data_IF_733512171440
#
_entry.id   IF_733512171440
#
_cell.length_a   1.000
_cell.length_b   1.000
_cell.length_c   1.000
_cell.angle_alpha   90.00
_cell.angle_beta   90.00
_cell.angle_gamma   90.00
#
_symmetry.space_group_name_H-M   'P 1'
#
loop_
_entity.id
_entity.type
_entity.pdbx_description
1 polymer ?
#
# COMPACT_ATOMS: atom_id res chain seq x y z
N UNK A 1 -68.43 -79.63 -7.50
CA UNK A 1 -67.30 -80.19 -8.72
C UNK A 1 -66.75 -78.49 -9.39
N UNK A 2 -65.77 -78.25 -9.36
CA UNK A 2 -65.47 -77.63 -10.28
C UNK A 2 -65.02 -76.24 -10.17
N UNK A 3 -64.38 -75.37 -9.06
CA UNK A 3 -63.21 -75.01 -9.29
C UNK A 3 -62.18 -74.92 -10.99
N UNK A 4 -62.21 -72.99 -10.89
CA UNK A 4 -61.14 -72.69 -11.17
C UNK A 4 -61.34 -71.26 -11.27
N UNK A 5 -60.33 -71.21 -10.69
CA UNK A 5 -59.63 -69.86 -10.14
C UNK A 5 -58.84 -69.12 -11.58
N UNK A 6 -58.85 -68.31 -12.25
CA UNK A 6 -58.02 -67.84 -12.64
C UNK A 6 -57.97 -65.79 -12.15
N UNK A 7 -56.89 -65.52 -11.14
CA UNK A 7 -56.57 -64.91 -10.85
C UNK A 7 -56.20 -63.35 -11.73
N UNK A 8 -57.38 -61.97 -12.29
CA UNK A 8 -56.78 -61.27 -12.98
C UNK A 8 -55.80 -60.63 -11.99
N UNK A 9 -54.57 -60.85 -12.53
CA UNK A 9 -53.46 -59.90 -11.62
C UNK A 9 -52.99 -58.38 -12.55
N UNK A 10 -53.58 -57.76 -11.74
CA UNK A 10 -53.71 -56.54 -12.36
C UNK A 10 -52.44 -55.87 -11.39
N UNK A 11 -51.25 -56.17 -12.82
CA UNK A 11 -50.17 -55.75 -12.30
C UNK A 11 -50.09 -54.19 -11.96
N UNK A 12 -50.69 -53.44 -10.98
CA UNK A 12 -50.29 -52.21 -10.54
C UNK A 12 -48.82 -51.50 -10.80
N UNK A 13 -48.45 -51.00 -11.58
CA UNK A 13 -47.46 -49.99 -11.70
C UNK A 13 -47.17 -49.30 -10.22
N UNK A 14 -46.13 -49.89 -9.69
CA UNK A 14 -45.04 -48.94 -9.26
C UNK A 14 -44.24 -48.18 -10.34
N UNK A 15 -45.14 -47.45 -10.85
CA UNK A 15 -43.94 -46.11 -10.87
C UNK A 15 -43.41 -45.63 -9.77
N UNK A 16 -41.89 -45.75 -9.50
CA UNK A 16 -41.43 -45.27 -8.94
C UNK A 16 -41.62 -43.81 -9.28
N UNK A 17 -42.46 -42.64 -8.74
CA UNK A 17 -42.07 -41.36 -8.83
C UNK A 17 -40.78 -40.87 -8.61
N UNK A 18 -40.03 -40.89 -9.86
CA UNK A 18 -38.31 -40.14 -10.02
C UNK A 18 -38.84 -38.52 -9.74
N UNK A 19 -39.31 -38.08 -8.73
CA UNK A 19 -39.92 -36.63 -8.42
C UNK A 19 -38.26 -35.85 -8.73
N UNK A 20 -37.24 -35.65 -9.82
CA UNK A 20 -36.13 -35.07 -9.34
C UNK A 20 -36.26 -33.64 -8.76
N UNK A 21 -36.02 -34.21 -7.39
CA UNK A 21 -35.84 -33.75 -6.46
C UNK A 21 -35.75 -31.61 -6.77
N UNK A 22 -36.14 -30.95 -6.39
CA UNK A 22 -36.49 -29.86 -6.24
C UNK A 22 -35.53 -29.15 -5.58
N UNK A 23 -33.59 -29.75 -5.51
CA UNK A 23 -33.06 -30.02 -4.44
C UNK A 23 -31.55 -29.21 -5.34
N UNK A 24 -31.03 -28.36 -4.97
CA UNK A 24 -29.32 -28.27 -5.05
C UNK A 24 -28.13 -28.67 -4.46
N UNK A 25 -27.61 -29.58 -4.66
CA UNK A 25 -26.70 -30.27 -3.71
C UNK A 25 -25.03 -28.92 -3.84
N UNK A 26 -24.52 -29.64 -2.59
CA UNK A 26 -23.65 -28.11 -2.63
C UNK A 26 -22.91 -28.84 -1.12
N UNK A 27 -21.62 -27.65 -1.03
CA UNK A 27 -21.26 -27.64 0.65
C UNK A 27 -21.35 -26.35 1.21
N UNK A 28 -21.37 -26.40 2.36
CA UNK A 28 -21.09 -24.96 3.09
C UNK A 28 -19.71 -24.08 3.20
N UNK A 29 -19.12 -23.34 2.56
CA UNK A 29 -17.81 -22.30 2.28
C UNK A 29 -17.84 -21.12 3.07
N UNK A 30 -16.53 -20.38 2.74
CA UNK A 30 -16.74 -18.99 3.39
C UNK A 30 -15.64 -18.85 2.22
N UNK A 31 -15.29 -17.41 1.72
CA UNK A 31 -14.63 -16.41 1.33
C UNK A 31 -13.30 -16.86 1.84
N UNK A 32 -12.35 -17.70 1.01
CA UNK A 32 -10.93 -17.57 0.97
C UNK A 32 -9.83 -16.53 1.02
N UNK A 33 -9.23 -16.13 1.96
CA UNK A 33 -8.46 -14.89 1.66
C UNK A 33 -6.67 -15.24 2.01
N UNK A 34 -6.17 -15.41 1.05
CA UNK A 34 -4.95 -15.68 1.06
C UNK A 34 -3.90 -14.56 1.56
N UNK A 35 -3.07 -14.52 2.26
CA UNK A 35 -2.15 -13.52 2.76
C UNK A 35 -1.07 -13.85 2.65
N UNK A 36 -0.11 -13.19 1.35
CA UNK A 36 1.34 -13.34 0.75
C UNK A 36 2.56 -12.61 1.30
N UNK A 37 3.13 -13.30 1.52
CA UNK A 37 4.81 -12.71 1.43
C UNK A 37 4.68 -11.92 0.53
N UNK A 38 5.28 -10.51 1.25
CA UNK A 38 5.95 -9.47 -0.02
C UNK A 38 7.05 -9.65 -0.07
N UNK A 39 7.88 -10.15 0.78
CA UNK A 39 10.04 -10.20 0.94
C UNK A 39 10.05 -11.94 1.18
N UNK A 40 11.16 -12.18 1.02
CA UNK A 40 11.95 -13.56 1.85
C UNK A 40 12.32 -13.18 2.90
N UNK A 41 11.78 -13.51 4.07
CA UNK A 41 12.03 -13.28 5.86
C UNK A 41 11.67 -14.16 6.47
N UNK A 42 12.45 -14.53 7.66
CA UNK A 42 12.62 -15.32 8.28
C UNK A 42 10.80 -14.73 9.36
N UNK A 43 10.02 -16.14 9.63
CA UNK A 43 9.04 -15.84 10.28
C UNK A 43 9.66 -16.26 12.31
N UNK A 44 9.08 -14.80 12.84
CA UNK A 44 10.05 -14.69 13.64
C UNK A 44 8.40 -14.29 15.16
N UNK A 45 7.41 -14.67 14.67
CA UNK A 45 6.01 -14.42 15.84
C UNK A 45 4.65 -15.36 14.90
N UNK A 46 3.91 -16.01 15.28
CA UNK A 46 2.56 -16.37 15.16
C UNK A 46 1.62 -16.40 16.33
N UNK A 47 1.24 -15.41 16.82
CA UNK A 47 0.38 -14.98 17.88
C UNK A 47 -0.80 -15.65 18.01
N UNK A 48 -1.46 -16.35 16.52
CA UNK A 48 -2.64 -16.70 16.82
C UNK A 48 -2.57 -18.09 16.37
N UNK A 49 -3.28 -19.10 16.74
CA UNK A 49 -3.44 -20.11 16.41
C UNK A 49 -4.45 -20.37 15.55
N UNK A 50 -3.99 -21.32 14.77
CA UNK A 50 -5.25 -22.14 13.54
C UNK A 50 -6.36 -22.64 14.19
N UNK A 51 -7.79 -22.32 13.41
CA UNK A 51 -8.88 -22.72 13.75
C UNK A 51 -8.82 -20.98 15.10
N UNK A 52 -8.42 -20.16 15.20
CA UNK A 52 -8.95 -18.90 16.36
C UNK A 52 -9.81 -18.16 14.95
N UNK A 53 -10.97 -17.59 15.70
CA UNK A 53 -11.25 -15.84 15.38
C UNK A 53 -10.56 -14.80 14.97
N UNK A 54 -10.55 -14.26 14.26
CA UNK A 54 -9.72 -12.91 14.27
C UNK A 54 -10.63 -11.98 13.76
N UNK A 55 -10.43 -10.52 14.19
CA UNK A 55 -10.39 -9.62 13.81
C UNK A 55 -9.53 -9.10 12.65
N UNK A 56 -10.32 -7.89 11.41
CA UNK A 56 -9.25 -6.93 10.77
C UNK A 56 -8.61 -6.01 11.76
N UNK A 57 -7.23 -6.37 11.26
CA UNK A 57 -6.13 -5.60 11.79
C UNK A 57 -5.29 -6.34 13.03
N UNK A 58 -6.02 -8.16 13.41
CA UNK A 58 -5.11 -8.90 14.08
C UNK A 58 -3.58 -9.26 13.45
N UNK A 59 -3.17 -8.76 14.24
CA UNK A 59 -1.78 -9.43 13.80
C UNK A 59 -1.66 -10.58 13.47
N UNK A 60 -1.42 -11.94 12.47
CA UNK A 60 -1.49 -13.04 11.64
C UNK A 60 -0.04 -13.47 12.00
N UNK A 61 0.76 -13.33 11.64
CA UNK A 61 2.62 -13.45 11.46
C UNK A 61 3.28 -12.27 11.40
N UNK A 62 4.38 -12.49 11.96
CA UNK A 62 5.68 -11.30 11.80
C UNK A 62 6.86 -11.77 11.62
N UNK A 63 7.27 -11.17 10.66
CA UNK A 63 8.82 -11.86 9.63
C UNK A 63 9.49 -10.82 10.70
N UNK A 64 10.87 -11.58 10.17
CA UNK A 64 12.11 -10.48 10.62
C UNK A 64 11.83 -8.71 10.30
N UNK A 65 11.99 -8.10 10.87
CA UNK A 65 12.11 -6.76 10.99
C UNK A 65 13.37 -5.78 10.96
N UNK A 66 14.32 -6.29 11.40
CA UNK A 66 15.45 -6.04 12.01
C UNK A 66 16.31 -5.21 10.99
N UNK A 67 16.39 -5.74 9.83
CA UNK A 67 17.15 -4.90 8.42
C UNK A 67 16.21 -4.04 8.17
N UNK A 68 14.90 -4.03 8.16
CA UNK A 68 13.70 -2.91 7.63
C UNK A 68 13.88 -2.09 8.64
N UNK A 69 14.01 -2.48 10.14
CA UNK A 69 13.84 -0.91 10.74
C UNK A 69 15.44 -0.73 10.70
N UNK A 70 16.22 -0.96 10.40
CA UNK A 70 18.03 -0.11 10.30
C UNK A 70 17.62 0.71 9.10
N UNK A 71 17.05 -0.19 7.78
CA UNK A 71 16.63 0.96 6.95
C UNK A 71 15.85 2.21 6.49
N UNK A 72 14.89 2.00 7.82
CA UNK A 72 14.12 2.87 7.86
C UNK A 72 14.79 4.35 8.67
N UNK A 73 15.92 3.85 9.82
CA UNK A 73 16.17 4.87 10.76
C UNK A 73 17.36 5.21 9.17
N UNK A 74 17.69 4.63 8.47
CA UNK A 74 18.78 5.50 7.88
C UNK A 74 17.70 6.25 7.00
N UNK A 75 16.83 5.98 6.34
CA UNK A 75 15.90 7.07 5.78
C UNK A 75 16.07 8.34 6.84
N UNK A 76 15.23 7.59 7.55
CA UNK A 76 14.82 9.38 8.57
C UNK A 76 15.84 10.22 8.52
N UNK A 77 17.33 9.33 9.05
CA UNK A 77 18.64 10.32 9.22
C UNK A 77 18.74 11.18 7.64
N UNK A 78 18.77 10.86 6.48
CA UNK A 78 18.63 11.36 5.48
C UNK A 78 18.08 12.04 5.04
N UNK A 79 16.61 12.41 5.48
CA UNK A 79 15.65 13.07 5.48
C UNK A 79 15.96 14.37 6.36
N UNK A 80 16.49 14.09 7.69
CA UNK A 80 17.17 15.41 8.66
C UNK A 80 17.99 15.95 7.96
N UNK A 81 19.17 15.46 7.44
CA UNK A 81 20.26 15.63 6.52
C UNK A 81 19.84 16.62 5.64
N UNK A 82 18.91 16.24 4.87
CA UNK A 82 18.47 17.14 3.29
C UNK A 82 17.44 18.26 4.14
N UNK A 83 16.56 18.25 5.29
CA UNK A 83 16.25 19.59 5.92
C UNK A 83 17.26 20.31 6.65
N UNK A 84 18.02 19.83 7.29
CA UNK A 84 19.14 20.78 7.25
C UNK A 84 19.96 21.22 6.56
N UNK A 85 20.16 21.24 5.50
CA UNK A 85 21.14 21.38 4.40
C UNK A 85 19.77 22.43 4.24
N UNK A 86 18.67 22.10 3.52
CA UNK A 86 17.73 23.43 2.71
C UNK A 86 17.79 24.15 4.18
N UNK A 87 17.74 24.49 5.41
CA UNK A 87 17.62 25.22 5.75
C UNK A 87 18.84 25.88 6.34
N UNK A 88 20.29 25.52 5.98
CA UNK A 88 21.27 25.95 5.96
C UNK A 88 21.23 26.83 5.01
N UNK A 89 20.38 26.79 3.29
CA UNK A 89 20.50 27.46 2.54
C UNK A 89 19.29 28.59 2.50
N UNK A 90 18.89 28.36 3.27
CA UNK A 90 17.58 29.05 3.96
C UNK A 90 18.07 30.51 4.05
N UNK A 91 18.63 30.10 5.02
CA UNK A 91 19.42 31.23 6.47
C UNK A 91 20.65 32.02 5.61
N UNK A 92 21.49 31.61 4.62
CA UNK A 92 22.54 32.06 3.48
C UNK A 92 23.70 32.19 4.61
N UNK A 93 24.24 33.87 3.86
CA UNK A 93 25.27 33.95 4.40
C UNK A 93 25.14 34.35 6.19
N UNK A 94 26.30 34.05 6.62
CA UNK A 94 26.46 34.03 8.23
C UNK A 94 26.79 35.60 8.54
N UNK A 95 26.01 36.11 9.59
CA UNK A 95 26.18 37.41 10.10
C UNK A 95 27.45 37.99 10.06
N UNK A 96 28.78 37.58 10.93
CA UNK A 96 30.24 37.71 10.64
C UNK A 96 30.32 37.84 9.25
N UNK A 97 30.04 36.71 8.20
CA UNK A 97 30.90 36.89 7.23
C UNK A 97 29.95 38.58 6.66
N UNK A 98 28.79 38.57 6.54
CA UNK A 98 28.30 39.85 5.84
C UNK A 98 29.07 41.26 6.96
N UNK A 99 29.45 41.00 7.82
CA UNK A 99 29.99 41.87 8.92
C UNK A 99 31.13 42.55 8.25
N UNK A 100 31.60 41.13 7.74
CA UNK A 100 33.71 41.37 7.50
C UNK A 100 33.55 41.71 5.89
N UNK A 101 32.45 41.37 5.46
CA UNK A 101 32.14 42.14 3.85
C UNK A 101 32.09 43.76 3.71
N UNK A 102 31.40 43.96 5.01
CA UNK A 102 30.99 45.53 5.46
C UNK A 102 32.50 46.28 5.45
N UNK A 103 32.53 45.50 6.70
CA UNK A 103 34.08 45.89 6.72
C UNK A 103 35.15 46.62 5.72
N UNK A 104 34.92 44.95 4.87
CA UNK A 104 36.19 45.46 3.66
C UNK A 104 35.44 46.33 2.68
N UNK A 105 34.12 46.97 2.31
CA UNK A 105 33.66 48.02 1.63
C UNK A 105 34.22 49.01 2.44
N UNK A 106 34.08 49.60 3.55
CA UNK A 106 34.54 50.46 4.65
C UNK A 106 35.69 50.58 4.23
N UNK A 107 36.64 49.98 4.48
CA UNK A 107 38.10 49.82 4.31
C UNK A 107 38.26 50.27 2.95
N UNK A 108 38.05 50.00 1.76
CA UNK A 108 38.29 50.13 0.10
C UNK A 108 37.64 51.74 0.04
N UNK A 109 36.35 51.83 0.93
CA UNK A 109 35.74 53.44 0.70
C UNK A 109 36.93 54.32 1.56
N UNK A 110 37.51 53.89 2.58
CA UNK A 110 38.32 55.49 3.01
C UNK A 110 39.83 55.37 2.40
N UNK A 111 40.27 53.75 1.52
CA UNK A 111 41.44 54.33 0.61
C UNK A 111 41.04 55.02 -0.73
N UNK A 112 39.83 55.11 -0.81
CA UNK A 112 39.36 55.85 -1.94
C UNK A 112 39.64 57.68 -2.03
N UNK A 113 38.68 57.42 -0.48
CA UNK A 113 38.44 59.09 -0.09
C UNK A 113 39.65 59.71 -0.28
N UNK A 114 40.72 59.14 0.43
CA UNK A 114 42.43 59.51 1.09
C UNK A 114 43.12 60.00 -1.06
N UNK A 115 42.59 58.33 -1.57
CA UNK A 115 43.55 58.73 -3.14
C UNK A 115 42.78 59.55 -4.26
N UNK A 116 41.49 60.14 -3.55
CA UNK A 116 40.97 61.02 -4.37
C UNK A 116 41.32 62.41 -3.72
N UNK A 117 41.79 62.37 -2.39
CA UNK A 117 42.67 63.61 -1.91
C UNK A 117 43.76 64.11 -3.17
N UNK A 118 44.21 62.60 -2.34
CA UNK A 118 45.86 63.02 -2.93
C UNK A 118 45.99 63.32 -4.53
N UNK A 119 44.62 62.61 -5.74
CA UNK A 119 44.56 63.70 -6.69
C UNK A 119 44.12 64.62 -6.88
N UNK A 120 43.53 65.45 -6.33
CA UNK A 120 42.88 66.52 -6.41
C UNK A 120 43.88 67.38 -5.40
N UNK A 121 44.96 67.25 -4.94
CA UNK A 121 46.33 67.88 -4.18
C UNK A 121 47.17 67.99 -5.70
N UNK A 122 47.63 67.04 -6.14
CA UNK A 122 48.67 66.36 -7.47
C UNK A 122 47.99 67.23 -8.56
N UNK A 123 46.64 67.68 -8.79
CA UNK A 123 45.97 68.13 -10.06
C UNK A 123 46.09 69.59 -9.70
N UNK A 124 46.14 70.31 -8.64
CA UNK A 124 46.42 71.52 -8.05
C UNK A 124 47.55 71.76 -8.64
N UNK A 125 48.91 71.34 -8.12
CA UNK A 125 50.18 71.30 -8.16
C UNK A 125 50.53 71.27 -9.70
N UNK A 126 50.11 70.01 -10.44
CA UNK A 126 50.56 70.71 -11.65
C UNK A 126 49.95 72.01 -12.60
N UNK A 127 48.88 72.47 -11.71
CA UNK A 127 48.41 73.55 -12.06
C UNK A 127 49.23 74.66 -12.07
N UNK A 128 49.97 75.03 -10.95
CA UNK A 128 51.22 75.64 -10.49
C UNK A 128 52.51 75.52 -11.21
N UNK A 129 52.19 74.37 -12.29
CA UNK A 129 53.53 73.73 -12.51
C UNK A 129 55.04 73.44 -11.49
N UNK A 130 54.43 72.65 -10.13
CA UNK A 130 55.44 72.57 -9.42
C UNK A 130 55.89 70.82 -9.60
N UNK A 131 55.32 70.26 -10.38
CA UNK A 131 55.56 68.94 -10.70
C UNK A 131 54.86 67.88 -11.84
N UNK A 132 55.63 66.74 -12.00
CA UNK A 132 55.83 66.27 -13.43
C UNK A 132 54.66 65.36 -14.00
N UNK A 133 54.61 64.97 -14.99
CA UNK A 133 52.53 64.78 -15.72
C UNK A 133 52.72 63.18 -14.99
N UNK A 134 53.73 62.89 -15.00
CA UNK A 134 53.81 61.36 -14.71
C UNK A 134 53.52 61.06 -13.21
N UNK A 135 53.59 62.64 -12.35
CA UNK A 135 53.13 61.99 -11.05
C UNK A 135 51.55 62.19 -10.99
N UNK A 136 51.04 63.04 -11.62
CA UNK A 136 49.44 63.09 -12.14
C UNK A 136 48.84 62.19 -12.79
N UNK A 137 49.78 61.47 -13.35
CA UNK A 137 49.01 59.98 -14.67
C UNK A 137 49.27 59.03 -13.27
N UNK A 138 50.49 59.12 -12.09
CA UNK A 138 50.24 57.93 -11.02
C UNK A 138 49.26 58.30 -10.13
N UNK A 139 48.87 59.56 -9.96
CA UNK A 139 47.71 59.77 -8.91
C UNK A 139 46.48 59.50 -9.36
N UNK A 140 45.94 59.76 -10.68
CA UNK A 140 44.77 59.18 -11.24
C UNK A 140 44.62 57.84 -11.56
N UNK A 141 45.45 57.09 -11.97
CA UNK A 141 45.69 55.44 -11.84
C UNK A 141 45.41 55.30 -10.15
N UNK A 142 45.94 55.32 -8.76
CA UNK A 142 45.78 54.91 -7.85
C UNK A 142 44.82 55.51 -7.47
N UNK A 143 43.87 56.12 -7.80
CA UNK A 143 42.45 56.62 -7.49
C UNK A 143 41.20 55.74 -8.30
N UNK A 144 41.69 55.54 -9.62
CA UNK A 144 41.00 54.72 -10.48
C UNK A 144 40.89 53.27 -9.96
N UNK A 145 42.28 52.74 -9.22
CA UNK A 145 42.30 51.50 -9.00
C UNK A 145 41.15 51.31 -7.33
N UNK A 146 41.54 52.53 -7.20
CA UNK A 146 40.82 52.46 -5.81
C UNK A 146 39.20 52.59 -6.04
N UNK A 147 39.00 53.02 -6.86
CA UNK A 147 37.36 52.97 -7.70
C UNK A 147 36.88 51.50 -7.74
N UNK A 148 38.15 50.58 -8.33
CA UNK A 148 37.94 49.58 -8.52
C UNK A 148 37.41 48.75 -7.32
N UNK A 149 38.25 48.99 -6.47
CA UNK A 149 38.44 47.87 -5.36
C UNK A 149 37.47 48.16 -4.90
N UNK A 150 36.74 49.28 -4.51
CA UNK A 150 35.17 49.29 -3.91
C UNK A 150 34.44 49.00 -4.45
N UNK A 151 34.54 49.18 -6.02
CA UNK A 151 33.09 48.32 -6.47
C UNK A 151 33.53 46.86 -6.17
N UNK A 152 34.45 46.26 -6.63
CA UNK A 152 34.52 45.03 -6.21
C UNK A 152 34.03 44.26 -5.14
N UNK A 153 34.57 45.23 -3.43
CA UNK A 153 34.02 45.22 -2.66
C UNK A 153 32.71 45.09 -2.14
N UNK A 154 31.56 46.37 -2.82
CA UNK A 154 30.82 45.95 -2.64
C UNK A 154 30.10 45.36 -3.16
N UNK A 155 30.48 44.69 -4.63
CA UNK A 155 30.03 43.54 -5.47
C UNK A 155 29.85 41.79 -4.75
N UNK A 156 30.90 42.02 -3.89
CA UNK A 156 31.30 40.97 -2.75
C UNK A 156 30.09 40.67 -1.56
N UNK A 157 29.58 42.37 -1.03
CA UNK A 157 28.83 42.03 -0.07
C UNK A 157 27.34 41.70 -0.72
N UNK A 158 27.31 42.29 -1.70
CA UNK A 158 25.78 42.63 -2.48
C UNK A 158 25.45 40.62 -2.98
N UNK A 159 26.48 39.80 -3.67
CA UNK A 159 26.57 38.08 -3.19
C UNK A 159 26.01 37.75 -1.77
N UNK A 160 26.44 38.11 -0.83
CA UNK A 160 26.01 37.56 0.48
C UNK A 160 24.71 37.99 0.93
N UNK A 161 24.48 39.52 0.39
CA UNK A 161 23.46 40.03 1.52
C UNK A 161 22.00 39.43 0.44
N UNK A 162 22.35 39.52 -1.12
CA UNK A 162 21.42 38.43 -2.02
C UNK A 162 21.01 36.82 -1.40
N UNK A 163 21.65 36.10 -0.35
CA UNK A 163 21.36 34.99 -0.46
C UNK A 163 21.93 33.86 -1.51
N UNK A 164 21.21 32.77 -1.18
CA UNK A 164 21.18 31.58 -1.88
C UNK A 164 20.04 31.76 -2.86
N UNK A 165 20.83 31.56 -4.24
CA UNK A 165 20.42 31.37 -5.59
C UNK A 165 18.50 30.68 -5.39
N UNK A 166 17.96 30.86 -5.78
CA UNK A 166 16.08 30.44 -5.76
C UNK A 166 16.49 28.92 -6.79
N UNK A 167 17.45 28.67 -7.23
CA UNK A 167 17.89 27.72 -8.11
C UNK A 167 18.28 26.27 -7.14
N UNK A 168 18.91 26.70 -5.77
CA UNK A 168 19.78 26.03 -5.47
C UNK A 168 18.26 25.74 -4.11
N UNK A 169 17.58 26.55 -3.69
CA UNK A 169 16.94 26.22 -2.67
C UNK A 169 16.15 25.37 -3.50
N UNK A 170 15.56 25.24 -4.59
CA UNK A 170 14.47 24.16 -5.37
C UNK A 170 15.49 23.07 -5.45
N UNK A 171 16.43 22.87 -6.06
CA UNK A 171 16.99 21.89 -6.08
C UNK A 171 17.19 20.98 -4.14
N UNK A 172 17.61 21.89 -3.30
CA UNK A 172 17.86 21.44 -1.90
C UNK A 172 15.92 21.07 -1.27
N UNK A 173 14.46 21.51 -1.68
CA UNK A 173 13.71 21.16 -1.46
C UNK A 173 13.45 20.34 -2.46
N UNK A 174 13.45 19.56 -3.87
CA UNK A 174 13.46 18.53 -4.48
C UNK A 174 14.21 16.98 -3.63
N UNK A 175 15.32 17.98 -3.18
CA UNK A 175 16.33 16.72 -2.58
C UNK A 175 15.90 16.12 -1.18
N UNK A 176 15.03 17.30 -0.41
CA UNK A 176 13.86 16.85 0.27
C UNK A 176 12.98 15.95 0.65
N UNK A 177 12.21 16.39 -0.87
CA UNK A 177 11.05 15.43 -1.06
C UNK A 177 11.57 14.01 -1.78
N UNK A 178 12.81 13.95 -2.18
CA UNK A 178 13.20 12.76 -2.34
C UNK A 178 13.49 11.71 -1.12
N UNK A 179 14.03 12.52 -0.51
CA UNK A 179 14.61 11.68 0.87
C UNK A 179 13.10 11.43 2.02
N UNK A 180 11.82 12.39 1.63
CA UNK A 180 10.83 11.70 2.38
C UNK A 180 10.12 10.57 1.62
N UNK A 181 10.05 10.90 0.47
CA UNK A 181 9.34 9.62 -0.42
C UNK A 181 10.32 8.32 -0.23
N UNK A 182 11.60 8.39 -0.06
CA UNK A 182 12.64 7.02 0.36
C UNK A 182 11.66 6.60 1.33
N UNK A 183 11.99 7.85 3.00
CA UNK A 183 10.99 7.33 4.16
C UNK A 183 9.50 6.57 4.11
N UNK A 184 9.15 7.09 3.20
CA UNK A 184 7.39 6.41 3.09
C UNK A 184 7.84 5.19 2.68
N UNK A 185 8.71 5.03 1.54
CA UNK A 185 8.65 3.41 1.12
C UNK A 185 8.90 2.87 2.13
N UNK A 186 10.00 2.87 2.94
CA UNK A 186 11.08 2.20 3.62
C UNK A 186 9.77 1.79 4.99
N UNK A 187 9.40 3.02 5.54
CA UNK A 187 7.67 2.78 5.96
C UNK A 187 6.97 1.71 5.85
N UNK A 188 6.91 1.68 4.25
CA UNK A 188 5.59 0.94 3.70
C UNK A 188 6.23 -0.68 3.95
N UNK A 189 7.57 -0.82 3.22
CA UNK A 189 8.34 -2.09 3.74
C UNK A 189 7.90 -2.69 5.06
N UNK A 190 8.36 -1.83 5.82
CA UNK A 190 8.46 -2.05 7.44
C UNK A 190 6.73 -2.69 7.83
N UNK A 191 5.73 -1.92 7.31
CA UNK A 191 4.64 -2.55 7.39
C UNK A 191 4.31 -3.90 6.73
N UNK A 192 4.58 -4.15 5.72
CA UNK A 192 4.64 -5.34 5.18
C UNK A 192 5.18 -6.69 5.88
N UNK A 193 6.14 -6.61 6.61
CA UNK A 193 6.85 -7.38 7.71
C UNK A 193 5.69 -7.98 8.62
N UNK A 194 4.52 -6.93 9.17
CA UNK A 194 4.08 -7.62 10.04
C UNK A 194 2.04 -8.11 9.32
N UNK A 195 2.40 -9.03 8.66
CA UNK A 195 0.98 -9.39 8.44
C UNK A 195 -0.64 -9.62 9.13
N UNK A 196 -1.62 -8.76 8.90
CA UNK A 196 -2.74 -8.28 9.15
C UNK A 196 -3.80 -8.86 8.73
N UNK A 197 -4.90 -9.43 9.64
CA UNK A 197 -6.13 -9.86 9.13
C UNK A 197 -6.94 -8.56 8.26
N UNK A 198 -7.16 -8.82 6.82
CA UNK A 198 -7.80 -7.93 6.18
C UNK A 198 -9.92 -7.40 6.21
N UNK A 199 -9.69 -8.78 6.68
CA UNK A 199 -11.78 -8.87 6.97
C UNK A 199 -11.29 -9.70 8.27
N UNK A 200 -12.37 -9.86 9.03
CA UNK A 200 -12.84 -10.62 10.42
C UNK A 200 -12.86 -11.91 9.70
N UNK A 201 -13.32 -12.60 10.26
CA UNK A 201 -12.90 -14.48 10.12
C UNK A 201 -12.41 -15.28 10.52
N UNK A 202 -12.20 -16.86 10.23
CA UNK A 202 -11.15 -17.77 10.93
C UNK A 202 -9.91 -18.41 10.39
N UNK A 203 -9.15 -18.23 11.27
CA UNK A 203 -7.32 -18.24 10.90
C UNK A 203 -7.88 -19.76 10.63
N UNK A 204 -7.25 -20.28 9.26
CA UNK A 204 -7.43 -21.45 8.51
C UNK A 204 -6.28 -22.33 8.22
N UNK A 205 -5.07 -22.08 8.18
CA UNK A 205 -4.01 -22.22 8.00
C UNK A 205 -2.94 -21.31 8.00
N UNK A 206 -1.96 -22.09 8.75
CA UNK A 206 -0.80 -21.36 8.69
C UNK A 206 0.68 -22.66 8.56
N UNK A 207 0.94 -22.20 7.28
CA UNK A 207 1.63 -23.36 6.43
C UNK A 207 3.24 -23.22 6.89
N UNK A 208 3.61 -22.55 7.42
CA UNK A 208 5.09 -22.30 8.25
C UNK A 208 5.36 -21.99 9.78
N UNK A 209 6.48 -22.55 9.79
CA UNK A 209 6.47 -22.85 11.52
C UNK A 209 7.71 -21.39 11.83
N UNK A 210 7.57 -21.36 13.13
CA UNK A 210 8.34 -20.63 13.84
C UNK A 210 10.22 -20.96 13.57
N UNK A 211 10.95 -19.68 12.83
CA UNK A 211 11.92 -19.74 12.63
C UNK A 211 12.33 -20.28 11.35
N UNK A 212 11.13 -20.39 10.73
CA UNK A 212 11.06 -20.67 8.74
C UNK A 212 11.69 -19.31 8.34
N UNK A 213 12.08 -19.72 7.23
CA UNK A 213 12.51 -18.39 5.97
C UNK A 213 11.14 -19.03 4.54
N UNK A 214 10.47 -17.62 4.54
CA UNK A 214 9.43 -17.77 3.53
C UNK A 214 10.19 -17.31 2.33
N UNK A 215 9.55 -17.53 1.52
CA UNK A 215 9.71 -17.12 -0.18
C UNK A 215 8.82 -15.95 -0.20
N UNK A 216 9.32 -14.45 -1.09
CA UNK A 216 7.90 -13.94 -1.54
C UNK A 216 7.20 -14.51 -2.86
N UNK A 217 6.30 -14.07 -2.39
CA UNK A 217 4.56 -14.57 -3.10
C UNK A 217 4.06 -15.80 -2.57
N UNK A 218 4.80 -16.65 -1.44
CA UNK A 218 3.95 -17.59 -0.75
C UNK A 218 3.14 -17.19 -0.03
N UNK A 219 1.83 -18.11 0.71
CA UNK A 219 0.85 -17.78 1.17
C UNK A 219 1.22 -17.87 2.83
N UNK A 220 1.45 -16.98 3.34
CA UNK A 220 1.40 -16.64 4.98
C UNK A 220 0.68 -17.34 5.97
N UNK A 221 -0.83 -16.60 5.89
CA UNK A 221 -1.96 -17.19 6.49
C UNK A 221 -2.71 -16.71 5.94
N UNK A 222 -4.38 -18.23 5.54
CA UNK A 222 -5.39 -18.49 4.92
C UNK A 222 -6.29 -18.00 5.64
N UNK A 223 -7.11 -16.57 5.74
CA UNK A 223 -8.22 -16.63 6.38
C UNK A 223 -9.42 -17.03 5.75
N UNK A 224 -10.46 -17.71 6.33
CA UNK A 224 -11.64 -18.31 5.91
C UNK A 224 -12.76 -16.49 6.42
N UNK A 225 -12.79 -15.68 5.68
CA UNK A 225 -13.71 -14.54 5.62
C UNK A 225 -14.56 -14.26 5.90
N UNK A 226 -15.46 -13.61 6.36
CA UNK A 226 -16.88 -13.61 6.81
C UNK A 226 -17.73 -14.47 8.16
N UNK A 227 -18.27 -13.74 8.61
CA UNK A 227 -19.30 -14.46 10.05
C UNK A 227 -20.18 -15.78 9.65
N UNK A 228 -20.59 -15.85 8.97
CA UNK A 228 -21.39 -17.03 8.30
C UNK A 228 -21.50 -17.61 7.46
N UNK A 229 -20.84 -19.13 7.34
CA UNK A 229 -20.79 -19.60 5.54
C UNK A 229 -21.90 -19.64 4.48
N UNK A 230 -21.50 -19.76 3.52
CA UNK A 230 -22.56 -19.54 2.57
C UNK A 230 -22.52 -20.65 1.95
N UNK A 231 -23.76 -21.57 0.99
CA UNK A 231 -23.55 -22.55 0.74
C UNK A 231 -23.11 -22.42 -0.58
N UNK A 232 -22.46 -23.48 -1.28
CA UNK A 232 -22.25 -23.21 -2.47
C UNK A 232 -22.83 -24.49 -3.19
N UNK A 233 -23.40 -24.08 -4.17
CA UNK A 233 -24.52 -25.26 -4.84
C UNK A 233 -24.40 -25.58 -6.02
N UNK A 234 -24.82 -26.65 -6.85
CA UNK A 234 -24.95 -27.18 -8.17
C UNK A 234 -26.15 -26.54 -8.90
N UNK A 235 -26.85 -25.94 -9.47
CA UNK A 235 -27.90 -25.28 -9.72
C UNK A 235 -28.49 -26.39 -11.20
N UNK A 236 -29.15 -27.07 -11.33
CA UNK A 236 -29.60 -27.81 -12.81
C UNK A 236 -30.06 -26.83 -13.50
N UNK A 237 -29.72 -26.52 -15.23
CA UNK A 237 -29.97 -25.86 -15.91
C UNK A 237 -31.56 -25.39 -16.26
N UNK A 238 -32.38 -26.53 -15.70
CA UNK A 238 -33.83 -26.09 -16.39
C UNK A 238 -34.30 -25.10 -15.13
N UNK A 239 -33.23 -25.04 -13.87
CA UNK A 239 -34.00 -24.48 -12.88
C UNK A 239 -33.08 -22.95 -12.72
N UNK A 240 -32.09 -22.82 -13.46
CA UNK A 240 -31.54 -21.95 -13.48
C UNK A 240 -32.22 -19.95 -13.87
N UNK A 241 -33.11 -20.36 -14.86
CA UNK A 241 -33.98 -19.51 -15.78
C UNK A 241 -34.75 -19.10 -14.24
N UNK A 242 -35.17 -19.66 -13.29
CA UNK A 242 -36.03 -19.16 -12.28
C UNK A 242 -35.54 -18.69 -11.44
N UNK A 243 -34.46 -18.70 -11.26
CA UNK A 243 -33.46 -17.98 -10.28
C UNK A 243 -32.91 -16.56 -10.18
N UNK A 244 -32.94 -15.31 -9.74
CA UNK A 244 -32.75 -14.63 -9.55
C UNK A 244 -32.04 -14.31 -8.33
N UNK A 245 -30.44 -13.34 -8.06
CA UNK A 245 -29.82 -12.85 -6.94
C UNK A 245 -30.63 -11.92 -6.14
N UNK A 246 -31.05 -12.29 -5.10
CA UNK A 246 -31.51 -11.73 -4.36
C UNK A 246 -32.95 -12.64 -3.36
N UNK A 247 -32.87 -13.69 -3.86
CA UNK A 247 -34.04 -14.81 -4.17
C UNK A 247 -34.21 -15.43 -2.51
N UNK A 248 -34.69 -15.42 -1.90
CA UNK A 248 -34.85 -16.47 -0.33
C UNK A 248 -35.15 -17.97 -0.69
N UNK A 249 -33.60 -19.08 -0.20
CA UNK A 249 -33.72 -20.34 -0.61
C UNK A 249 -33.68 -21.04 0.63
N UNK A 250 -34.31 -22.33 0.73
CA UNK A 250 -34.14 -23.19 2.24
C UNK A 250 -33.18 -23.55 1.80
N UNK A 251 -31.94 -23.28 2.76
CA UNK A 251 -30.72 -24.36 2.83
C UNK A 251 -31.01 -25.47 4.13
N UNK A 252 -31.00 -26.70 3.50
CA UNK A 252 -30.97 -27.75 4.90
C UNK A 252 -29.12 -28.36 5.07
N UNK A 253 -28.78 -28.17 6.05
CA UNK A 253 -27.17 -28.22 6.24
C UNK A 253 -27.18 -29.95 6.76
N UNK A 254 -26.22 -30.74 5.77
CA UNK A 254 -26.50 -32.39 6.67
C UNK A 254 -26.38 -32.50 8.07
N UNK A 255 -27.02 -33.21 9.28
CA UNK A 255 -26.36 -33.03 10.43
C UNK A 255 -27.69 -32.30 11.76
N UNK A 256 -28.10 -30.75 10.65
CA UNK A 256 -29.31 -30.28 11.48
C UNK A 256 -30.75 -30.67 11.05
N UNK A 257 -31.52 -30.94 11.64
CA UNK A 257 -32.96 -30.58 11.48
C UNK A 257 -33.71 -29.06 11.36
N UNK A 258 -32.93 -28.12 12.18
CA UNK A 258 -33.28 -26.98 11.36
C UNK A 258 -32.92 -26.59 9.91
N UNK A 259 -34.42 -25.56 9.07
CA UNK A 259 -34.15 -25.42 7.78
C UNK A 259 -33.84 -23.81 8.18
N UNK A 260 -32.48 -23.51 7.29
CA UNK A 260 -32.04 -22.08 7.17
C UNK A 260 -32.45 -21.57 6.17
N UNK A 261 -33.65 -20.01 6.11
CA UNK A 261 -33.56 -19.54 4.94
C UNK A 261 -32.27 -18.75 4.72
N UNK A 262 -31.40 -18.73 3.43
CA UNK A 262 -30.43 -18.04 3.39
C UNK A 262 -31.15 -17.36 1.86
N UNK A 263 -30.03 -16.16 1.69
CA UNK A 263 -30.28 -15.52 0.32
C UNK A 263 -29.49 -15.72 -0.94
N UNK A 264 -29.79 -15.62 -1.88
CA UNK A 264 -28.93 -15.80 -3.23
C UNK A 264 -28.08 -14.68 -3.24
N UNK A 265 -26.79 -14.75 -3.41
CA UNK A 265 -25.78 -13.51 -3.70
C UNK A 265 -24.99 -13.96 -4.86
N UNK A 266 -25.36 -14.80 -5.43
CA UNK A 266 -24.45 -15.30 -6.44
C UNK A 266 -24.78 -16.33 -7.10
N UNK A 267 -25.29 -16.14 -8.85
CA UNK A 267 -25.55 -17.50 -9.57
C UNK A 267 -24.69 -16.92 -10.68
N UNK A 268 -23.88 -18.21 -11.39
CA UNK A 268 -22.69 -18.12 -12.12
C UNK A 268 -23.61 -17.72 -13.86
N UNK A 269 -23.20 -17.32 -14.30
CA UNK A 269 -23.73 -16.89 -15.62
C UNK A 269 -23.36 -17.99 -16.94
N UNK A 270 -22.02 -18.33 -16.38
CA UNK A 270 -21.26 -19.91 -17.79
C UNK A 270 -21.73 -21.45 -16.78
N UNK A 271 -22.40 -22.49 -17.83
CA UNK A 271 -22.34 -23.71 -16.89
C UNK A 271 -20.50 -23.70 -16.68
N UNK A 272 -20.72 -25.25 -15.04
CA UNK A 272 -19.55 -25.95 -14.99
C UNK A 272 -20.01 -26.95 -14.98
N UNK A 273 -19.42 -27.95 -15.24
CA UNK A 273 -19.23 -28.78 -14.94
C UNK A 273 -19.21 -29.91 -13.27
N UNK A 274 -19.97 -30.08 -12.87
CA UNK A 274 -19.69 -31.09 -11.56
C UNK A 274 -18.86 -31.72 -11.22
N UNK A 275 -17.97 -31.41 -10.10
CA UNK A 275 -16.23 -32.02 -9.47
C UNK A 275 -17.16 -33.99 -9.32
N UNK A 276 -16.27 -34.51 -9.41
CA UNK A 276 -16.23 -36.16 -9.22
C UNK A 276 -17.44 -36.68 -8.29
N UNK A 277 -17.48 -35.53 -7.04
CA UNK A 277 -17.96 -35.44 -5.66
C UNK A 277 -19.51 -35.70 -5.92
N UNK A 278 -20.50 -35.00 -6.98
CA UNK A 278 -21.38 -35.32 -7.46
C UNK A 278 -22.11 -36.38 -7.20
N UNK A 279 -23.05 -37.10 -6.01
CA UNK A 279 -22.90 -38.02 -5.10
C UNK A 279 -24.30 -39.01 -5.98
N UNK A 280 -24.35 -38.79 -7.34
CA UNK A 280 -25.14 -39.23 -8.23
C UNK A 280 -24.93 -39.63 -9.57
N UNK A 281 -24.81 -41.20 -10.43
CA UNK A 281 -24.06 -41.44 -10.99
C UNK A 281 -24.93 -41.01 -12.46
N UNK A 282 -26.08 -40.72 -12.51
CA UNK A 282 -27.17 -39.61 -13.41
C UNK A 282 -26.98 -38.65 -14.13
N UNK A 283 -26.26 -37.67 -13.07
CA UNK A 283 -26.17 -36.05 -13.45
C UNK A 283 -24.63 -35.75 -13.87
N UNK A 284 -23.60 -36.78 -14.40
CA UNK A 284 -22.84 -36.02 -14.74
C UNK A 284 -22.03 -35.83 -15.56
N UNK A 285 -23.69 -35.60 -16.49
CA UNK A 285 -23.33 -35.03 -18.35
C UNK A 285 -24.01 -34.05 -17.86
N UNK A 286 -24.83 -33.65 -17.02
CA UNK A 286 -25.79 -32.21 -17.17
C UNK A 286 -24.73 -30.79 -16.85
N UNK A 287 -25.47 -29.71 -18.04
CA UNK A 287 -24.77 -28.37 -17.52
C UNK A 287 -25.72 -27.89 -15.93
N UNK A 288 -24.44 -27.71 -15.28
CA UNK A 288 -25.07 -26.75 -14.01
C UNK A 288 -24.43 -25.54 -14.22
N UNK A 289 -25.10 -24.86 -12.91
CA UNK A 289 -24.61 -23.56 -12.45
C UNK A 289 -24.35 -23.40 -10.98
N UNK A 290 -23.15 -22.66 -10.76
CA UNK A 290 -23.03 -22.47 -9.56
C UNK A 290 -23.48 -21.68 -9.19
N UNK A 291 -23.87 -21.64 -7.75
CA UNK A 291 -25.03 -20.66 -7.09
C UNK A 291 -24.30 -20.23 -5.51
N UNK A 292 -24.51 -19.23 -5.20
CA UNK A 292 -23.92 -19.43 -3.51
C UNK A 292 -25.10 -18.64 -2.71
N UNK A 293 -25.63 -18.97 -1.93
CA UNK A 293 -26.75 -18.85 -0.80
C UNK A 293 -26.40 -18.60 0.45
N UNK A 294 -25.98 -16.98 0.92
CA UNK A 294 -25.42 -16.63 2.14
C UNK A 294 -26.55 -16.71 3.35
N UNK A 295 -26.00 -17.23 3.87
CA UNK A 295 -26.75 -18.08 5.25
C UNK A 295 -26.41 -16.59 6.19
N UNK A 296 -27.21 -16.21 7.40
CA UNK A 296 -27.69 -15.33 8.07
C UNK A 296 -26.31 -15.55 9.11
N UNK A 297 -25.82 -14.40 10.02
CA UNK A 297 -25.26 -14.27 10.79
C UNK A 297 -25.34 -14.61 11.92
N UNK A 298 -25.99 -15.50 12.14
CA UNK A 298 -26.85 -16.83 13.11
C UNK A 298 -26.07 -17.79 13.23
N UNK A 299 -25.80 -17.74 12.26
CA UNK A 299 -25.38 -19.48 11.69
C UNK A 299 -23.88 -19.40 11.49
N UNK A 300 -23.20 -18.68 12.54
CA UNK A 300 -21.36 -18.20 12.55
C UNK A 300 -20.85 -19.52 12.78
N UNK A 301 -21.36 -20.37 13.54
CA UNK A 301 -20.51 -21.53 14.32
C UNK A 301 -20.17 -22.31 13.38
N UNK A 302 -21.13 -22.58 12.07
CA UNK A 302 -21.38 -23.42 11.01
C UNK A 302 -20.06 -24.03 10.34
N UNK A 303 -19.51 -25.51 10.51
CA UNK A 303 -18.25 -25.85 9.82
C UNK A 303 -18.17 -25.44 8.31
N UNK A 304 -17.25 -25.39 7.79
CA UNK A 304 -16.81 -25.33 6.26
C UNK A 304 -16.90 -26.88 5.74
N UNK A 305 -17.07 -26.94 4.68
CA UNK A 305 -17.13 -28.07 3.88
C UNK A 305 -18.33 -29.26 4.12
N UNK A 306 -19.08 -28.83 5.17
CA UNK A 306 -20.50 -29.79 4.92
C UNK A 306 -21.09 -29.09 4.08
N UNK A 307 -21.99 -31.09 3.72
CA UNK A 307 -22.71 -30.77 2.62
C UNK A 307 -24.10 -30.35 3.00
N UNK A 308 -24.54 -29.71 1.88
CA UNK A 308 -25.57 -28.75 2.28
C UNK A 308 -26.74 -28.71 0.99
N UNK A 309 -28.45 -28.84 1.05
CA UNK A 309 -28.99 -29.19 0.65
C UNK A 309 -29.31 -27.64 0.26
N UNK A 310 -30.04 -27.01 -0.86
CA UNK A 310 -31.03 -26.22 -1.05
C UNK A 310 -32.26 -26.34 -2.14
N UNK A 311 -33.20 -25.71 -1.55
CA UNK A 311 -34.59 -25.97 -2.59
C UNK A 311 -34.81 -25.04 -3.21
N UNK A 312 -35.22 -25.51 -4.55
CA UNK A 312 -35.14 -24.79 -5.87
C UNK A 312 -36.35 -24.12 -5.75
N UNK A 313 -36.74 -23.99 -6.82
CA UNK A 313 -38.59 -22.94 -6.92
C UNK A 313 -38.92 -23.90 -8.45
#
# INVERSE_FOLDING_TARGET
MVRYFICLVCVLIVACDNNPQNIALGTLERDRIAHTATVSEVVVSLPVRQGSKVKKGTLLVQLDDTLQKAQLSKARADVVRAEANLDKLRHGARVEEVAAARAKVAESRAALVENEASYARTRNLIKRQVISQAALDTALAMRDASLANLQNAQEQLRILTNGTREEDLRVAEASLDAARAMLASEQKKLADLSILATRDGILDNLPWNLGERVTAGSPLAVLLAGKAPYARIYVPEPRRVKLKVGDELVVHVDGLEKQIVGRLRWIATEPAFTPYYALNQEERSRLMYLAEVQLPDTEADLPNGVPAQVELP
#
